data_IF_914919777686
#
_entry.id   IF_914919777686
#
_cell.length_a   1.000
_cell.length_b   1.000
_cell.length_c   1.000
_cell.angle_alpha   90.00
_cell.angle_beta   90.00
_cell.angle_gamma   90.00
#
_symmetry.space_group_name_H-M   'P 1'
#
loop_
_entity.id
_entity.type
_entity.pdbx_description
1 polymer ?
#
# COMPACT_ATOMS: atom_id res chain seq x y z
N UNK A 1 -9.82 0.16 -2.12
CA UNK A 1 -10.44 1.93 -1.74
C UNK A 1 -11.73 2.08 -0.96
N UNK A 2 -12.74 2.24 -2.27
CA UNK A 2 -14.12 2.53 -1.51
C UNK A 2 -14.86 1.40 -0.85
N UNK A 3 -15.00 0.21 -0.60
CA UNK A 3 -15.50 -1.00 0.18
C UNK A 3 -14.70 -0.48 1.36
N UNK A 4 -13.21 -0.80 1.33
CA UNK A 4 -12.67 -0.31 2.90
C UNK A 4 -13.25 0.98 3.26
N UNK A 5 -13.13 1.87 2.49
CA UNK A 5 -13.80 3.09 3.48
C UNK A 5 -15.04 2.84 3.69
N UNK A 6 -16.52 2.17 2.96
CA UNK A 6 -17.50 2.01 3.82
C UNK A 6 -17.36 1.27 4.58
N UNK A 7 -16.73 0.42 5.06
CA UNK A 7 -16.38 -0.59 5.76
C UNK A 7 -15.53 0.53 7.30
N UNK A 8 -14.98 1.62 6.89
CA UNK A 8 -14.48 2.14 7.93
C UNK A 8 -15.10 3.39 8.38
N UNK A 9 -16.61 3.91 7.55
CA UNK A 9 -17.36 5.03 8.02
C UNK A 9 -18.07 3.93 8.68
N UNK A 10 -18.55 2.99 8.89
CA UNK A 10 -19.49 2.13 9.44
C UNK A 10 -18.86 1.57 10.97
N UNK A 11 -17.82 1.35 10.77
CA UNK A 11 -16.74 1.46 12.38
C UNK A 11 -15.99 2.29 13.04
N UNK A 12 -15.38 3.08 12.23
CA UNK A 12 -14.62 3.63 12.54
C UNK A 12 -12.79 3.69 13.18
N UNK A 13 -12.79 2.20 12.49
CA UNK A 13 -11.22 1.26 12.52
C UNK A 13 -10.49 2.11 11.52
N UNK A 14 -9.66 2.97 11.87
CA UNK A 14 -8.10 3.29 11.80
C UNK A 14 -6.94 2.45 11.81
N UNK A 15 -5.96 2.01 10.37
CA UNK A 15 -4.66 1.27 10.90
C UNK A 15 -4.39 1.64 12.57
N UNK A 16 -3.53 1.00 12.74
CA UNK A 16 -3.04 0.97 14.27
C UNK A 16 -4.40 0.97 15.27
N UNK A 17 -5.24 0.37 15.20
CA UNK A 17 -5.97 0.44 16.16
C UNK A 17 -6.90 1.67 16.40
N UNK A 18 -6.82 2.58 16.14
CA UNK A 18 -6.98 4.05 16.04
C UNK A 18 -8.46 4.34 15.68
N UNK A 19 -9.55 4.89 16.65
CA UNK A 19 -10.88 5.41 16.07
C UNK A 19 -10.90 6.83 15.66
N UNK A 20 -11.62 7.11 15.10
CA UNK A 20 -12.14 8.35 14.56
C UNK A 20 -13.08 8.72 15.67
N UNK A 21 -13.14 9.86 15.89
CA UNK A 21 -13.85 10.80 16.84
C UNK A 21 -14.99 10.64 16.05
N UNK A 22 -15.12 10.87 14.58
CA UNK A 22 -15.89 11.86 13.87
C UNK A 22 -17.70 11.09 14.35
N UNK A 23 -18.39 11.45 14.03
CA UNK A 23 -19.70 10.85 13.92
C UNK A 23 -20.13 9.96 13.07
N UNK A 24 -20.44 8.24 13.47
CA UNK A 24 -20.62 7.81 12.04
C UNK A 24 -22.10 7.50 11.50
N UNK A 25 -22.18 6.83 10.53
CA UNK A 25 -23.54 6.53 10.06
C UNK A 25 -23.75 5.07 10.09
N UNK A 26 -25.10 5.47 10.48
CA UNK A 26 -26.25 4.08 11.56
C UNK A 26 -26.32 3.13 9.94
N UNK A 27 -26.08 1.72 10.62
CA UNK A 27 -26.53 0.53 9.94
C UNK A 27 -27.55 0.73 8.63
N UNK A 28 -29.02 1.38 9.17
CA UNK A 28 -29.47 1.80 8.04
C UNK A 28 -29.38 2.80 7.05
N UNK A 29 -28.84 3.65 7.16
CA UNK A 29 -28.03 5.01 6.48
C UNK A 29 -27.49 4.39 5.85
N UNK A 30 -26.46 3.62 6.27
CA UNK A 30 -26.06 2.57 4.95
C UNK A 30 -26.68 1.74 4.12
N UNK A 31 -27.79 1.37 4.27
CA UNK A 31 -29.10 0.47 3.63
C UNK A 31 -29.25 1.42 2.81
N UNK A 32 -29.63 2.61 3.39
CA UNK A 32 -30.51 3.84 2.30
C UNK A 32 -29.82 3.75 1.40
N UNK A 33 -28.15 4.83 1.42
CA UNK A 33 -27.02 4.62 0.48
C UNK A 33 -26.67 3.65 -0.99
N UNK A 34 -27.73 2.80 -0.73
CA UNK A 34 -27.77 1.50 -1.68
C UNK A 34 -29.29 1.66 -2.50
N UNK A 35 -29.81 2.61 -2.28
CA UNK A 35 -31.11 2.39 -2.91
C UNK A 35 -31.39 3.68 -3.26
N UNK A 36 -32.07 4.57 -4.49
CA UNK A 36 -32.64 5.83 -4.87
C UNK A 36 -32.72 6.69 -3.93
N UNK A 37 -32.08 7.69 -3.76
CA UNK A 37 -32.20 9.16 -3.15
C UNK A 37 -33.89 8.91 -2.92
N UNK A 38 -34.63 9.25 -3.99
CA UNK A 38 -36.03 9.33 -4.12
C UNK A 38 -36.91 8.30 -3.13
N UNK A 39 -36.48 6.83 -2.63
CA UNK A 39 -36.96 6.47 -1.52
C UNK A 39 -36.55 6.96 -0.27
N UNK A 40 -35.91 7.28 -0.20
CA UNK A 40 -35.67 7.43 1.78
C UNK A 40 -34.99 9.06 1.93
N UNK A 41 -34.83 9.91 0.53
CA UNK A 41 -34.39 11.12 1.05
C UNK A 41 -35.12 12.28 0.88
N UNK A 42 -35.44 13.59 1.50
CA UNK A 42 -36.44 14.15 1.04
C UNK A 42 -36.37 14.92 -0.12
N UNK A 43 -37.37 15.17 -0.34
CA UNK A 43 -37.71 15.93 -1.91
C UNK A 43 -36.91 16.42 -3.15
N UNK A 44 -35.94 17.67 -2.14
CA UNK A 44 -35.09 18.25 -2.25
C UNK A 44 -33.90 17.95 -3.54
N UNK A 45 -33.61 16.34 -2.30
CA UNK A 45 -32.75 15.72 -3.04
C UNK A 45 -32.81 14.52 -3.91
N UNK A 46 -34.10 14.33 -4.24
CA UNK A 46 -34.67 13.48 -5.51
C UNK A 46 -34.23 13.67 -6.86
N UNK A 47 -33.73 14.49 -6.98
CA UNK A 47 -32.96 14.76 -8.01
C UNK A 47 -31.75 14.21 -8.47
N UNK A 48 -31.02 13.64 -7.58
CA UNK A 48 -29.86 12.75 -7.31
C UNK A 48 -29.79 11.63 -7.86
N UNK A 49 -31.28 10.73 -7.98
CA UNK A 49 -31.67 10.14 -8.87
C UNK A 49 -31.12 8.27 -8.34
N UNK A 50 -30.13 8.57 -9.15
CA UNK A 50 -29.19 7.05 -8.54
C UNK A 50 -29.04 6.68 -7.06
N UNK A 51 -28.56 5.75 -7.09
CA UNK A 51 -27.92 5.43 -5.27
C UNK A 51 -26.34 5.80 -5.50
N UNK A 52 -26.82 6.11 -4.02
CA UNK A 52 -25.40 6.76 -3.61
C UNK A 52 -23.60 6.18 -3.84
N UNK A 53 -24.17 4.72 -3.27
CA UNK A 53 -22.95 3.59 -3.65
C UNK A 53 -23.03 3.47 -5.21
N UNK A 54 -23.97 3.21 -6.11
CA UNK A 54 -23.63 2.87 -7.60
C UNK A 54 -22.77 4.67 -8.43
N UNK A 55 -23.42 5.43 -7.69
CA UNK A 55 -22.23 6.91 -8.19
C UNK A 55 -21.16 6.72 -7.41
N UNK A 56 -20.86 6.41 -6.34
CA UNK A 56 -19.39 6.47 -6.06
C UNK A 56 -18.77 5.42 -6.79
N UNK A 57 -19.01 3.95 -6.95
CA UNK A 57 -18.62 2.79 -7.81
C UNK A 57 -18.28 3.29 -8.94
N UNK A 58 -18.77 3.79 -9.66
CA UNK A 58 -18.70 4.19 -11.10
C UNK A 58 -17.50 5.23 -11.09
N UNK A 59 -17.05 6.34 -9.99
CA UNK A 59 -15.98 6.96 -10.33
C UNK A 59 -14.77 6.07 -10.37
N UNK A 60 -14.77 5.12 -9.53
CA UNK A 60 -13.58 3.65 -9.67
C UNK A 60 -12.75 4.00 -11.12
N UNK A 61 -13.99 3.51 -12.20
CA UNK A 61 -13.32 3.28 -13.17
C UNK A 61 -12.89 4.73 -13.86
N UNK A 62 -12.03 5.27 -14.03
CA UNK A 62 -11.39 5.86 -14.86
C UNK A 62 -11.87 6.01 -16.56
N UNK A 63 -12.67 6.80 -16.77
CA UNK A 63 -14.04 6.57 -17.72
C UNK A 63 -13.09 6.75 -19.03
N UNK A 64 -13.39 6.23 -20.20
CA UNK A 64 -12.98 6.64 -21.46
C UNK A 64 -12.65 8.11 -21.85
N UNK A 65 -13.22 8.94 -21.05
CA UNK A 65 -13.39 10.72 -20.91
C UNK A 65 -11.79 11.22 -20.13
N UNK A 66 -10.97 10.63 -19.26
CA UNK A 66 -10.33 10.45 -18.74
C UNK A 66 -8.80 9.61 -19.05
N UNK A 67 -7.91 10.55 -19.75
CA UNK A 67 -7.16 10.38 -20.44
C UNK A 67 -6.57 8.81 -20.28
N UNK A 68 -6.73 7.81 -21.30
CA UNK A 68 -5.92 6.28 -21.37
C UNK A 68 -4.69 6.29 -20.70
N UNK A 69 -4.76 5.18 -19.46
CA UNK A 69 -3.60 5.04 -18.73
C UNK A 69 -2.50 4.87 -19.83
N UNK A 70 -1.45 5.45 -19.44
CA UNK A 70 -0.34 4.61 -20.18
C UNK A 70 -0.14 3.32 -19.30
N UNK A 71 0.28 2.36 -20.58
CA UNK A 71 0.88 0.63 -20.65
C UNK A 71 1.79 0.94 -19.37
N UNK A 72 2.02 0.25 -18.06
CA UNK A 72 3.19 0.13 -17.57
C UNK A 72 3.58 -1.50 -17.13
N UNK A 73 4.93 -1.53 -17.27
CA UNK A 73 5.42 -2.81 -16.92
C UNK A 73 4.49 -3.65 -15.68
N UNK A 74 4.73 -5.10 -16.43
CA UNK A 74 4.10 -5.87 -15.23
C UNK A 74 4.24 -5.89 -14.31
N UNK A 75 5.66 -6.22 -13.88
CA UNK A 75 6.72 -5.77 -12.45
C UNK A 75 6.10 -4.80 -11.81
N UNK A 76 6.08 -3.34 -12.23
CA UNK A 76 5.84 -2.22 -11.83
C UNK A 76 4.47 -2.35 -11.39
N UNK A 77 3.83 -2.82 -12.44
CA UNK A 77 1.95 -3.01 -11.47
C UNK A 77 1.78 -4.37 -10.97
N UNK A 78 2.38 -5.33 -10.43
CA UNK A 78 2.55 -6.35 -9.82
C UNK A 78 2.78 -5.44 -7.97
N UNK A 79 3.95 -4.57 -7.79
CA UNK A 79 4.81 -4.39 -6.75
C UNK A 79 3.40 -3.00 -6.52
N UNK A 80 3.31 -2.43 -7.57
CA UNK A 80 2.37 -1.38 -6.94
C UNK A 80 1.18 -1.98 -6.68
N UNK A 81 0.25 -2.72 -7.09
CA UNK A 81 -0.89 -3.23 -6.59
C UNK A 81 -0.32 -3.56 -5.10
N UNK A 82 0.78 -4.62 -4.86
CA UNK A 82 0.60 -5.41 -3.52
C UNK A 82 0.81 -4.15 -2.22
N UNK A 83 1.64 -2.94 -2.65
CA UNK A 83 1.90 -2.03 -1.79
C UNK A 83 0.32 -1.27 -1.66
N UNK A 84 0.09 -1.26 -2.38
CA UNK A 84 -1.50 -0.70 -2.48
C UNK A 84 -2.71 -1.19 -2.13
N UNK A 85 -3.08 -2.45 -1.30
CA UNK A 85 -3.33 -3.23 -0.77
C UNK A 85 -2.74 -3.65 0.52
N UNK A 86 -1.43 -3.31 0.60
CA UNK A 86 -1.18 -3.06 2.06
C UNK A 86 -0.37 -4.30 2.38
N UNK A 87 0.29 -4.53 1.10
CA UNK A 87 0.95 -5.90 1.31
C UNK A 87 2.33 -6.01 1.39
N UNK A 88 3.63 -6.02 1.70
CA UNK A 88 4.74 -6.16 1.81
C UNK A 88 5.22 -6.29 0.56
N UNK A 89 6.42 -5.26 0.01
CA UNK A 89 7.06 -5.84 -1.16
C UNK A 89 7.12 -7.19 -1.62
N UNK A 90 8.03 -7.57 -0.68
CA UNK A 90 8.65 -9.31 -0.74
C UNK A 90 7.97 -9.45 0.60
N UNK A 91 7.63 -11.30 0.92
CA UNK A 91 7.95 -11.52 2.27
C UNK A 91 9.53 -11.69 2.97
N UNK A 92 9.54 -11.89 3.94
CA UNK A 92 10.43 -12.72 4.91
C UNK A 92 10.87 -14.00 4.59
N UNK A 93 10.25 -15.17 3.87
CA UNK A 93 10.30 -16.49 3.24
C UNK A 93 10.39 -16.09 2.01
N UNK A 94 10.19 -15.11 1.10
CA UNK A 94 10.39 -15.08 -0.01
C UNK A 94 11.83 -14.88 -0.13
N UNK A 95 12.52 -13.85 0.51
CA UNK A 95 13.58 -13.11 0.41
C UNK A 95 14.59 -14.18 0.84
N UNK A 96 14.33 -15.29 1.48
CA UNK A 96 15.39 -16.07 2.34
C UNK A 96 15.29 -17.46 1.14
N UNK A 97 14.24 -17.42 0.32
CA UNK A 97 14.19 -18.32 -0.76
C UNK A 97 14.66 -17.97 -2.16
N UNK A 98 15.05 -16.80 -1.95
CA UNK A 98 16.04 -16.36 -3.31
C UNK A 98 17.20 -15.81 -2.91
N UNK A 99 17.58 -16.39 -1.32
CA UNK A 99 18.85 -16.13 -0.64
C UNK A 99 19.76 -14.39 -1.37
N UNK A 100 18.72 -13.49 -0.84
CA UNK A 100 18.99 -12.11 -1.22
C UNK A 100 20.14 -11.69 -0.10
N UNK A 101 19.77 -11.99 0.94
CA UNK A 101 20.89 -12.00 2.05
C UNK A 101 22.23 -12.07 1.41
N UNK A 102 22.73 -12.68 0.80
CA UNK A 102 24.00 -13.44 -0.19
C UNK A 102 24.64 -12.39 -0.85
N UNK A 103 25.91 -11.86 -1.16
CA UNK A 103 26.03 -10.62 -1.56
C UNK A 103 26.26 -11.21 -3.28
N UNK A 104 26.49 -12.47 -3.75
CA UNK A 104 26.60 -12.66 -5.39
C UNK A 104 25.39 -12.23 -5.52
N UNK A 105 23.96 -12.64 -5.53
CA UNK A 105 22.39 -11.76 -5.58
C UNK A 105 22.17 -10.53 -5.42
N UNK A 106 23.40 -9.60 -4.45
CA UNK A 106 23.58 -8.15 -4.26
C UNK A 106 22.42 -7.41 -5.74
N UNK A 107 22.67 -7.44 -6.48
CA UNK A 107 22.27 -6.70 -7.83
C UNK A 107 20.59 -6.98 -7.42
N UNK A 108 20.91 -8.11 -7.36
CA UNK A 108 19.05 -8.40 -7.69
C UNK A 108 17.92 -8.14 -6.30
N UNK A 109 18.89 -8.04 -4.53
CA UNK A 109 18.29 -7.75 -3.65
C UNK A 109 18.34 -6.04 -4.11
N UNK A 110 18.97 -5.41 -4.35
CA UNK A 110 18.83 -3.89 -4.75
C UNK A 110 17.68 -3.81 -6.09
N UNK A 111 17.57 -4.51 -6.78
CA UNK A 111 16.12 -4.54 -7.75
C UNK A 111 15.10 -4.39 -7.48
N UNK A 112 14.60 -5.21 -5.84
CA UNK A 112 13.35 -5.04 -5.04
C UNK A 112 13.19 -3.95 -4.79
N UNK A 113 14.14 -3.61 -3.95
CA UNK A 113 14.33 -1.94 -3.27
C UNK A 113 13.88 -0.76 -4.37
N UNK A 114 14.62 -0.70 -5.55
CA UNK A 114 14.23 0.26 -6.66
C UNK A 114 12.96 0.18 -6.62
N UNK A 115 12.59 -1.48 -7.14
CA UNK A 115 10.93 -1.67 -7.87
C UNK A 115 10.12 -1.28 -6.79
N UNK A 116 10.07 -1.17 -5.55
CA UNK A 116 9.49 -0.27 -4.79
C UNK A 116 9.94 1.45 -4.90
N UNK A 117 10.81 1.89 -4.52
CA UNK A 117 11.27 3.37 -5.02
C UNK A 117 10.09 3.81 -6.14
N UNK A 118 10.17 3.18 -7.60
CA UNK A 118 9.98 2.92 -8.44
C UNK A 118 8.12 3.19 -8.65
N UNK A 119 7.33 2.20 -7.66
CA UNK A 119 6.22 2.26 -7.42
C UNK A 119 5.54 3.99 -7.37
N UNK A 120 6.50 4.58 -6.13
CA UNK A 120 6.41 5.53 -5.55
C UNK A 120 6.50 6.98 -6.62
N UNK A 121 7.63 6.88 -7.44
CA UNK A 121 8.34 7.37 -8.90
C UNK A 121 6.41 7.62 -9.29
N UNK A 122 5.90 6.80 -9.80
CA UNK A 122 4.90 6.51 -10.50
C UNK A 122 3.94 7.49 -10.21
N UNK A 123 3.61 6.58 -8.22
CA UNK A 123 2.49 7.40 -8.37
C UNK A 123 2.40 9.15 -7.66
N UNK A 124 3.83 9.90 -8.16
CA UNK A 124 3.99 10.97 -7.88
C UNK A 124 4.58 12.01 -9.24
N UNK A 125 4.02 10.98 -10.48
CA UNK A 125 4.22 11.61 -11.38
C UNK A 125 2.46 12.55 -11.89
N UNK A 126 3.02 13.73 -12.45
CA UNK A 126 2.69 14.98 -12.28
C UNK A 126 1.32 14.55 -13.05
N UNK A 127 0.64 13.57 -14.12
CA UNK A 127 -0.63 12.70 -14.86
C UNK A 127 -0.76 12.26 -13.63
N UNK A 128 -0.56 11.48 -12.89
CA UNK A 128 -0.83 10.10 -11.77
C UNK A 128 -1.38 11.16 -10.91
N UNK A 129 -0.61 12.03 -10.36
CA UNK A 129 -1.49 12.79 -9.38
C UNK A 129 -2.61 13.66 -9.58
N UNK A 130 -2.58 13.87 -10.86
CA UNK A 130 -3.75 14.71 -11.27
C UNK A 130 -4.59 13.92 -11.50
N UNK A 131 -4.85 12.60 -11.89
CA UNK A 131 -5.48 11.17 -11.76
C UNK A 131 -6.27 10.99 -10.85
N UNK A 132 -5.18 10.71 -9.84
CA UNK A 132 -5.88 10.57 -8.40
C UNK A 132 -6.79 11.00 -7.58
N UNK A 133 -6.39 12.50 -7.24
CA UNK A 133 -6.96 13.52 -7.10
C UNK A 133 -8.08 13.90 -7.55
N UNK A 134 -8.30 13.74 -9.29
CA UNK A 134 -9.49 13.87 -10.19
C UNK A 134 -10.90 12.97 -9.51
N UNK A 135 -10.55 11.71 -9.47
CA UNK A 135 -10.79 10.60 -8.71
C UNK A 135 -11.38 10.83 -7.68
N UNK A 136 -10.54 11.07 -6.58
CA UNK A 136 -10.76 11.47 -5.63
C UNK A 136 -11.65 12.59 -5.04
N UNK A 137 -11.64 13.66 -6.24
CA UNK A 137 -13.23 14.66 -5.58
C UNK A 137 -13.66 14.64 -6.26
N UNK A 138 -14.43 13.44 -6.91
CA UNK A 138 -15.28 13.38 -7.65
C UNK A 138 -16.11 12.36 -6.60
N UNK A 139 -15.19 11.76 -6.19
CA UNK A 139 -16.11 10.88 -5.14
C UNK A 139 -16.49 11.59 -4.09
N UNK A 140 -15.21 12.76 -3.20
CA UNK A 140 -15.90 13.67 -2.13
C UNK A 140 -17.27 14.52 -2.74
N UNK A 141 -17.45 14.68 -3.89
CA UNK A 141 -18.31 15.43 -4.43
C UNK A 141 -19.98 14.35 -4.30
N UNK A 142 -19.72 13.32 -4.77
CA UNK A 142 -20.68 12.13 -4.90
C UNK A 142 -20.99 12.36 -2.74
N UNK A 143 -20.26 11.87 -2.21
CA UNK A 143 -20.21 11.55 -0.80
C UNK A 143 -21.05 13.06 -0.40
N UNK A 144 -20.63 13.88 -0.63
CA UNK A 144 -21.33 15.88 -0.20
C UNK A 144 -22.85 15.47 -0.42
N UNK A 145 -23.07 15.34 -1.55
CA UNK A 145 -24.71 15.54 -2.03
C UNK A 145 -24.83 14.18 -0.91
N UNK A 146 -24.64 13.00 -0.29
CA UNK A 146 -25.17 11.96 0.19
C UNK A 146 -24.61 12.28 1.75
N UNK A 147 -24.01 13.16 2.54
CA UNK A 147 -24.19 13.96 3.92
C UNK A 147 -25.31 14.22 4.28
N UNK A 148 -24.95 15.69 3.15
CA UNK A 148 -26.25 16.71 2.94
C UNK A 148 -27.47 15.97 3.18
N UNK A 149 -28.07 14.74 2.23
CA UNK A 149 -29.48 14.43 2.82
C UNK A 149 -29.86 13.48 3.95
N UNK A 150 -28.39 13.00 4.11
CA UNK A 150 -28.23 12.04 5.18
C UNK A 150 -28.70 12.65 6.64
N UNK A 151 -27.99 13.72 6.37
CA UNK A 151 -28.31 15.04 7.70
C UNK A 151 -29.69 15.75 7.82
N UNK A 152 -29.94 16.17 6.73
CA UNK A 152 -31.58 16.38 6.35
C UNK A 152 -32.39 15.30 6.85
N UNK A 153 -32.15 14.43 6.82
CA UNK A 153 -33.13 13.34 7.35
C UNK A 153 -32.82 13.39 8.33
N UNK A 154 -31.67 13.53 9.22
CA UNK A 154 -31.78 13.61 10.86
C UNK A 154 -32.19 14.63 11.44
N UNK A 155 -31.87 15.64 10.79
CA UNK A 155 -32.56 16.75 11.21
C UNK A 155 -34.07 16.86 11.07
N UNK A 156 -34.62 16.76 10.45
CA UNK A 156 -36.68 16.13 9.93
C UNK A 156 -36.90 14.88 11.16
N UNK A 157 -35.92 13.87 11.67
CA UNK A 157 -36.46 13.16 12.65
C UNK A 157 -36.51 13.55 13.74
N UNK A 158 -35.22 14.41 14.18
CA UNK A 158 -35.21 14.90 15.57
C UNK A 158 -36.03 16.06 15.93
N UNK A 159 -37.17 17.05 15.03
CA UNK A 159 -38.21 17.44 15.15
C UNK A 159 -38.30 18.58 16.41
N UNK A 160 -37.03 19.25 16.01
CA UNK A 160 -36.57 20.16 16.83
C UNK A 160 -35.53 20.02 18.00
N UNK A 161 -35.31 18.67 18.63
CA UNK A 161 -34.17 18.09 18.97
C UNK A 161 -32.71 17.97 18.40
N UNK A 162 -31.43 18.22 19.58
CA UNK A 162 -30.57 17.94 19.17
C UNK A 162 -30.27 16.27 18.42
N UNK A 163 -29.34 16.89 17.43
CA UNK A 163 -28.95 15.87 16.44
C UNK A 163 -27.53 16.22 16.55
N UNK A 164 -26.83 14.87 16.01
CA UNK A 164 -25.19 14.78 15.44
C UNK A 164 -25.34 14.60 14.12
N UNK A 165 -24.68 15.66 13.34
CA UNK A 165 -24.52 15.54 12.06
C UNK A 165 -23.30 14.41 11.81
N UNK A 166 -23.46 14.55 10.53
CA UNK A 166 -22.24 13.34 10.25
C UNK A 166 -21.52 14.09 8.77
N UNK A 167 -20.18 13.39 8.77
CA UNK A 167 -19.19 14.23 7.99
C UNK A 167 -18.34 13.34 6.70
N UNK A 168 -19.07 12.79 5.66
CA UNK A 168 -18.72 11.35 5.10
C UNK A 168 -17.76 12.11 4.68
N UNK A 169 -17.26 13.54 4.04
CA UNK A 169 -16.38 13.66 3.25
C UNK A 169 -15.25 13.87 4.35
N UNK A 170 -15.34 14.12 5.34
CA UNK A 170 -14.45 14.54 6.42
C UNK A 170 -13.60 12.79 6.73
N UNK A 171 -14.95 11.85 7.05
CA UNK A 171 -14.09 10.67 7.28
C UNK A 171 -13.76 10.00 5.51
N UNK A 172 -13.27 10.37 4.53
CA UNK A 172 -13.24 10.09 3.53
C UNK A 172 -11.98 10.52 2.92
N UNK A 173 -12.06 11.93 3.73
CA UNK A 173 -10.62 12.26 3.68
C UNK A 173 -9.41 11.69 4.92
N UNK A 174 -10.10 11.57 5.95
CA UNK A 174 -9.49 10.75 6.91
C UNK A 174 -9.03 8.97 6.55
N UNK A 175 -9.60 8.56 6.34
CA UNK A 175 -9.50 7.00 5.79
C UNK A 175 -8.59 7.00 4.60
N UNK A 176 -8.51 8.06 3.26
CA UNK A 176 -7.54 8.26 2.40
C UNK A 176 -6.30 8.48 2.67
N UNK A 177 -6.12 8.86 3.48
CA UNK A 177 -4.77 9.78 4.10
C UNK A 177 -4.05 8.76 5.12
N UNK A 178 -4.93 8.43 6.18
CA UNK A 178 -4.35 7.14 6.56
C UNK A 178 -3.96 5.83 5.79
N UNK A 179 -4.95 5.59 4.72
CA UNK A 179 -4.27 4.85 3.95
C UNK A 179 -3.10 5.18 3.24
N UNK A 180 -3.06 5.93 2.50
CA UNK A 180 -1.66 6.86 1.88
C UNK A 180 -0.42 6.58 2.98
N UNK A 181 -0.88 7.19 4.36
CA UNK A 181 0.53 7.12 5.62
C UNK A 181 0.80 5.97 5.38
N UNK A 182 -0.34 5.16 6.02
CA UNK A 182 0.47 3.26 6.42
C UNK A 182 1.38 2.61 4.86
N UNK A 183 0.79 3.16 3.84
CA UNK A 183 1.22 2.43 2.62
C UNK A 183 2.86 2.84 2.73
N UNK A 184 3.12 4.28 3.01
CA UNK A 184 4.27 4.96 2.64
C UNK A 184 4.99 4.44 3.64
N UNK A 185 4.60 4.41 4.78
CA UNK A 185 5.27 4.20 6.28
C UNK A 185 5.53 2.70 5.95
N UNK A 186 4.67 1.81 5.50
CA UNK A 186 4.86 0.16 5.34
C UNK A 186 6.36 0.03 4.44
N UNK A 187 6.04 0.71 2.78
CA UNK A 187 7.02 0.75 1.64
C UNK A 187 8.11 1.53 2.26
N UNK A 188 8.10 2.56 2.94
CA UNK A 188 9.61 3.19 3.31
C UNK A 188 10.92 2.56 4.56
N UNK A 189 10.10 1.78 5.44
CA UNK A 189 10.14 1.07 6.26
C UNK A 189 10.73 -0.42 6.04
N UNK A 190 9.53 -0.95 5.19
CA UNK A 190 10.91 -2.22 4.74
C UNK A 190 11.87 -2.02 3.63
N UNK A 191 12.10 -0.63 3.20
CA UNK A 191 13.13 -0.45 2.35
C UNK A 191 14.09 0.19 3.15
N UNK A 192 14.26 0.34 4.20
CA UNK A 192 15.34 1.22 5.21
C UNK A 192 15.77 -0.48 5.45
N UNK A 193 14.74 -1.30 6.28
CA UNK A 193 15.29 -2.49 6.92
C UNK A 193 16.04 -3.26 5.86
N UNK A 194 15.67 -3.49 4.72
CA UNK A 194 16.49 -4.27 3.86
C UNK A 194 17.85 -3.26 3.38
N UNK A 195 17.84 -2.24 3.27
CA UNK A 195 18.91 -1.98 3.22
C UNK A 195 19.82 -1.80 4.17
N UNK A 196 19.64 -1.56 5.57
CA UNK A 196 20.36 -2.07 7.10
C UNK A 196 20.61 -3.33 6.65
N UNK A 197 19.89 -4.50 6.38
CA UNK A 197 20.57 -6.06 6.07
C UNK A 197 21.54 -5.96 5.34
N UNK A 198 21.39 -5.25 4.44
CA UNK A 198 22.34 -5.74 3.05
C UNK A 198 23.76 -4.64 3.62
N UNK A 199 23.74 -3.83 4.43
CA UNK A 199 24.44 -3.08 4.56
C UNK A 199 25.78 -3.33 5.39
N UNK A 200 25.27 -4.17 6.98
CA UNK A 200 26.24 -4.58 7.49
C UNK A 200 27.21 -5.72 7.34
N UNK A 201 26.83 -6.67 6.46
CA UNK A 201 27.64 -7.41 5.84
C UNK A 201 28.65 -6.80 5.32
N UNK A 202 28.26 -5.83 4.20
CA UNK A 202 29.55 -5.01 3.31
C UNK A 202 30.20 -4.07 4.14
N UNK A 203 30.14 -3.56 5.15
CA UNK A 203 30.74 -2.76 5.97
C UNK A 203 32.16 -3.72 6.77
N UNK A 204 31.59 -4.80 7.12
CA UNK A 204 32.38 -5.60 8.02
C UNK A 204 33.51 -6.91 6.93
N UNK A 205 32.78 -6.81 5.78
CA UNK A 205 33.84 -7.23 4.71
C UNK A 205 34.84 -6.30 4.42
N UNK A 206 34.71 -4.72 4.37
CA UNK A 206 35.57 -4.01 4.26
C UNK A 206 36.22 -3.77 5.16
N UNK A 207 35.65 -4.00 6.35
CA UNK A 207 36.63 -4.00 7.61
C UNK A 207 37.51 -5.00 7.39
N UNK A 208 37.36 -6.16 7.41
CA UNK A 208 38.02 -7.36 7.25
C UNK A 208 38.99 -7.30 6.28
N UNK A 209 39.10 -6.35 5.71
CA UNK A 209 39.82 -6.63 3.92
C UNK A 209 41.25 -5.95 4.36
N UNK A 210 42.76 -6.87 3.90
CA UNK A 210 43.61 -6.40 3.70
C UNK A 210 43.88 -6.42 2.55
N UNK A 211 44.15 -4.45 1.96
CA UNK A 211 44.59 -4.37 0.65
C UNK A 211 46.04 -4.26 0.24
N UNK A 212 45.99 -4.92 -1.19
CA UNK A 212 47.59 -5.69 -1.67
C UNK A 212 48.45 -4.21 -1.94
N UNK A 213 48.39 -3.24 -2.13
CA UNK A 213 49.30 -1.78 -1.40
C UNK A 213 48.18 -1.14 -1.17
N UNK A 214 49.16 0.24 -0.18
CA UNK A 214 48.58 0.99 1.32
C UNK A 214 48.12 1.71 0.35
N UNK A 215 48.43 2.40 -0.89
CA UNK A 215 48.74 3.44 -1.19
C UNK A 215 47.44 3.54 -2.73
N UNK A 216 46.88 2.04 -2.78
CA UNK A 216 46.12 2.20 -4.29
C UNK A 216 44.86 1.36 -3.65
N UNK A 217 43.45 1.84 -4.32
CA UNK A 217 42.21 1.09 -3.67
C UNK A 217 42.19 -0.60 -4.72
N UNK A 218 42.11 -1.44 -4.31
CA UNK A 218 41.85 -2.76 -5.00
C UNK A 218 40.51 -2.93 -5.85
N UNK A 219 40.51 -4.21 -6.51
CA UNK A 219 38.87 -4.54 -7.39
C UNK A 219 38.25 -4.74 -5.72
N UNK A 220 38.27 -5.62 -4.99
CA UNK A 220 37.69 -5.73 -4.00
C UNK A 220 37.19 -4.38 -3.07
N UNK A 221 38.02 -3.25 -2.62
CA UNK A 221 37.21 -2.65 -1.61
C UNK A 221 36.82 -1.72 -3.05
N UNK A 222 36.69 -1.58 -4.21
CA UNK A 222 35.65 -0.73 -5.32
C UNK A 222 34.55 -1.41 -5.41
N UNK A 223 34.66 -3.08 -5.10
CA UNK A 223 33.18 -3.61 -5.51
C UNK A 223 32.67 -3.12 -4.12
N UNK A 224 33.05 -2.96 -3.27
CA UNK A 224 32.28 -3.14 -1.64
C UNK A 224 32.22 -1.61 -1.81
N UNK A 225 32.89 -0.88 -1.55
CA UNK A 225 32.31 1.03 -2.32
C UNK A 225 31.24 1.33 -3.23
N UNK A 226 31.25 0.78 -4.10
CA UNK A 226 29.94 0.42 -4.96
C UNK A 226 28.76 -0.29 -4.09
N UNK A 227 28.81 -1.05 -3.84
CA UNK A 227 27.77 -1.72 -2.67
C UNK A 227 27.02 -0.70 -2.18
N UNK A 228 28.11 0.04 -1.05
CA UNK A 228 27.62 1.06 -0.10
C UNK A 228 27.11 2.17 -0.58
N UNK A 229 27.95 2.35 -1.96
CA UNK A 229 27.03 3.67 -2.91
C UNK A 229 25.67 3.16 -3.06
N UNK A 230 25.24 2.50 -3.61
CA UNK A 230 24.23 1.75 -4.08
C UNK A 230 23.03 1.99 -3.24
N UNK A 231 23.26 1.25 -2.04
CA UNK A 231 22.56 1.03 -0.70
C UNK A 231 22.21 2.86 -0.21
N UNK A 232 23.59 3.40 -0.58
CA UNK A 232 22.99 4.97 0.02
C UNK A 232 22.38 6.00 -1.06
N UNK A 233 22.33 5.76 -1.74
CA UNK A 233 21.66 6.35 -2.88
C UNK A 233 20.33 5.65 -2.99
N UNK A 234 19.73 4.23 -2.72
CA UNK A 234 18.41 3.72 -2.68
C UNK A 234 17.91 4.46 -1.33
N UNK A 235 18.91 4.35 -0.37
CA UNK A 235 18.00 5.18 0.70
C UNK A 235 18.05 6.41 0.72
N UNK A 236 18.35 7.26 0.02
CA UNK A 236 18.16 8.75 -0.32
C UNK A 236 17.00 8.40 -0.90
N UNK A 237 17.16 8.24 -2.09
CA UNK A 237 15.86 7.97 -2.94
C UNK A 237 14.49 7.60 -2.30
N UNK A 238 14.46 6.70 -1.40
CA UNK A 238 13.38 6.77 -0.67
C UNK A 238 13.15 7.41 -0.24
N UNK A 239 13.93 8.04 0.67
CA UNK A 239 13.28 9.14 2.00
C UNK A 239 12.88 9.85 1.59
N UNK A 240 13.33 10.33 0.36
CA UNK A 240 12.43 11.73 -0.58
C UNK A 240 11.27 11.42 -1.71
N UNK A 241 11.39 10.43 -2.36
CA UNK A 241 10.37 9.90 -3.48
C UNK A 241 8.98 8.99 -2.18
N UNK A 242 9.83 8.27 -1.16
CA UNK A 242 7.96 7.52 -0.59
C UNK A 242 7.19 8.14 -0.24
N UNK A 243 6.34 9.44 -0.47
CA UNK A 243 5.31 10.07 -0.18
C UNK A 243 4.28 10.03 -1.19
N UNK A 244 3.13 10.63 -0.29
CA UNK A 244 1.92 10.80 -1.39
C UNK A 244 1.06 11.99 -0.84
N UNK A 245 1.64 12.77 -1.00
CA UNK A 245 0.81 14.08 -0.59
C UNK A 245 -0.28 14.35 -1.28
N UNK A 246 -1.31 15.05 -0.53
CA UNK A 246 -3.00 15.25 -0.71
C UNK A 246 -3.11 16.25 -1.14
N UNK A 247 -2.03 17.38 -2.04
CA UNK A 247 -2.19 18.79 -2.69
C UNK A 247 -3.57 19.17 -3.49
N UNK A 248 -4.48 19.77 -3.40
CA UNK A 248 -5.01 19.89 -4.04
C UNK A 248 -6.48 19.38 -3.89
N UNK A 249 -6.42 17.80 -2.77
CA UNK A 249 -7.62 17.38 -2.59
C UNK A 249 -8.18 18.11 -1.63
N UNK A 250 -9.95 17.75 -1.39
CA UNK A 250 -10.99 18.73 -1.23
C UNK A 250 -11.00 17.45 0.46
N UNK A 251 -11.22 18.05 1.39
CA UNK A 251 -10.39 18.21 2.79
C UNK A 251 -9.50 18.32 3.32
N UNK A 252 -8.48 18.36 2.54
CA UNK A 252 -6.86 18.67 2.82
C UNK A 252 -6.59 19.91 2.93
N UNK A 253 -6.22 20.79 3.89
CA UNK A 253 -5.16 22.00 4.55
C UNK A 253 -4.06 22.26 3.43
N UNK A 254 -3.64 21.47 2.92
CA UNK A 254 -2.19 21.66 2.17
C UNK A 254 -3.11 22.44 0.69
N UNK A 255 -2.35 23.32 0.24
CA UNK A 255 -2.50 23.87 -0.86
C UNK A 255 -1.80 23.51 -2.17
N UNK A 256 -2.79 23.62 -3.22
CA UNK A 256 -1.97 23.19 -4.40
C UNK A 256 -0.24 23.72 -4.80
N UNK A 257 0.27 23.33 -4.57
CA UNK A 257 1.89 23.92 -5.03
C UNK A 257 1.40 24.32 -6.13
N UNK A 258 2.19 25.29 -7.14
CA UNK A 258 2.78 25.69 -8.25
C UNK A 258 3.74 25.07 -8.57
N UNK A 259 3.76 24.25 -10.07
CA UNK A 259 4.74 23.83 -10.50
C UNK A 259 6.21 24.54 -10.29
N UNK A 260 6.86 24.44 -9.31
CA UNK A 260 8.03 25.36 -8.95
C UNK A 260 8.80 25.07 -10.85
N UNK A 261 8.97 26.58 -10.67
CA UNK A 261 9.77 26.79 -12.32
C UNK A 261 11.06 26.28 -12.04
N UNK A 262 11.69 25.61 -13.09
CA UNK A 262 12.85 25.08 -13.22
C UNK A 262 14.04 25.64 -12.63
N UNK A 263 14.67 25.50 -11.29
CA UNK A 263 15.89 24.93 -10.79
C UNK A 263 16.23 25.04 -9.50
N UNK A 264 16.60 24.22 -8.87
CA UNK A 264 16.96 24.07 -7.50
C UNK A 264 18.01 25.21 -7.39
N UNK A 265 17.82 25.77 -6.02
CA UNK A 265 18.83 26.76 -5.73
C UNK A 265 20.15 26.67 -6.09
N UNK A 266 20.88 26.56 -6.64
CA UNK A 266 22.32 26.11 -6.93
C UNK A 266 23.60 25.86 -5.79
N UNK A 267 23.17 24.87 -5.24
CA UNK A 267 24.23 24.00 -4.23
C UNK A 267 24.74 22.74 -4.45
N UNK A 268 25.06 22.59 -5.31
CA UNK A 268 25.70 21.33 -5.89
C UNK A 268 27.66 21.82 -5.79
N UNK A 269 27.93 21.48 -4.83
CA UNK A 269 29.80 22.06 -4.56
C UNK A 269 30.27 21.15 -5.42
N UNK A 270 30.98 22.62 -6.59
CA UNK A 270 31.66 22.38 -7.23
C UNK A 270 32.91 21.70 -7.80
N UNK A 271 33.44 21.39 -6.52
CA UNK A 271 34.74 20.92 -6.49
C UNK A 271 34.61 19.05 -5.90
N UNK A 272 35.16 18.11 -5.96
CA UNK A 272 35.36 17.08 -5.81
C UNK A 272 35.96 17.15 -4.44
N UNK A 273 35.29 15.57 -3.83
CA UNK A 273 36.26 15.82 -2.14
C UNK A 273 37.21 15.39 -2.36
N UNK A 274 38.35 16.21 -2.20
CA UNK A 274 39.99 15.46 -2.50
C UNK A 274 40.15 13.90 -1.50
N UNK A 275 40.25 12.99 -2.31
CA UNK A 275 40.23 11.62 -1.65
C UNK A 275 42.15 11.68 -0.94
N UNK A 276 41.83 12.50 0.21
CA UNK A 276 43.44 12.54 0.59
C UNK A 276 43.71 11.16 1.49
N UNK A 277 43.77 9.72 1.05
CA UNK A 277 44.09 8.92 1.56
C UNK A 277 43.03 7.69 1.42
N UNK A 278 43.20 6.23 1.20
CA UNK A 278 43.18 5.25 0.96
C UNK A 278 43.32 4.32 1.58
N UNK A 279 43.17 4.96 3.25
CA UNK A 279 43.28 3.76 3.47
C UNK A 279 42.06 3.15 4.22
N UNK A 280 42.00 2.00 4.19
CA UNK A 280 40.77 1.11 4.92
C UNK A 280 39.90 1.66 5.94
N UNK A 281 40.71 1.60 7.22
CA UNK A 281 40.28 2.36 8.04
C UNK A 281 39.56 4.22 7.80
N UNK A 282 39.90 5.16 7.10
CA UNK A 282 39.56 5.99 6.97
C UNK A 282 38.28 6.17 5.20
N UNK A 283 38.33 4.71 4.68
CA UNK A 283 37.18 4.42 3.88
C UNK A 283 35.70 4.37 5.12
N UNK A 284 36.14 3.38 5.75
CA UNK A 284 34.92 3.05 7.21
C UNK A 284 34.58 4.50 7.99
N UNK A 285 35.66 5.09 8.06
CA UNK A 285 34.86 6.46 8.89
C UNK A 285 33.89 7.53 7.97
N UNK A 286 34.78 7.87 6.89
CA UNK A 286 33.78 8.16 6.02
C UNK A 286 32.03 7.32 5.69
N UNK A 287 32.16 6.28 5.51
CA UNK A 287 30.95 5.16 5.26
C UNK A 287 30.17 5.70 5.82
N UNK A 288 30.41 5.50 7.40
CA UNK A 288 29.92 5.59 8.81
C UNK A 288 29.48 7.16 8.85
N UNK A 289 30.52 7.87 8.68
CA UNK A 289 29.64 9.43 8.71
C UNK A 289 28.90 9.99 7.65
N UNK A 290 28.63 9.27 6.83
CA UNK A 290 27.62 9.25 5.23
C UNK A 290 26.34 9.10 5.98
N UNK A 291 26.67 7.53 6.62
CA UNK A 291 25.03 6.86 7.06
C UNK A 291 24.33 7.68 8.44
N UNK A 292 25.51 8.29 9.28
CA UNK A 292 24.86 8.98 10.39
C UNK A 292 24.10 10.61 9.30
N UNK A 293 24.87 11.29 8.45
CA UNK A 293 24.14 11.90 7.80
C UNK A 293 23.16 11.72 7.23
N UNK A 294 23.08 10.75 6.62
CA UNK A 294 21.75 10.14 6.02
C UNK A 294 20.52 9.37 6.68
N UNK A 295 21.20 9.10 8.12
CA UNK A 295 19.77 8.83 9.06
C UNK A 295 19.28 10.45 9.90
N UNK A 296 20.09 11.03 10.31
CA UNK A 296 19.65 12.33 10.85
C UNK A 296 18.71 13.32 9.75
N UNK A 297 19.29 13.26 7.92
CA UNK A 297 18.42 13.94 7.24
C UNK A 297 17.34 13.01 7.37
N UNK A 298 17.37 11.77 7.21
CA UNK A 298 15.96 11.07 7.50
C UNK A 298 15.14 11.38 8.37
N UNK A 299 15.51 11.40 9.79
CA UNK A 299 14.68 11.98 10.54
C UNK A 299 14.33 13.49 11.01
N UNK A 300 15.06 14.22 10.08
CA UNK A 300 14.50 15.84 9.62
C UNK A 300 13.81 15.75 8.82
N UNK A 301 13.25 14.96 7.92
CA UNK A 301 12.36 15.01 7.01
C UNK A 301 11.40 13.99 7.38
N UNK A 302 11.10 13.01 7.84
CA UNK A 302 10.15 11.70 8.53
C UNK A 302 9.75 12.14 9.95
N UNK A 303 10.65 12.42 10.41
CA UNK A 303 10.63 12.45 11.93
C UNK A 303 10.76 10.65 12.45
N UNK A 304 10.62 10.43 13.54
CA UNK A 304 11.07 9.37 14.34
C UNK A 304 10.48 8.00 13.55
N UNK A 305 10.67 6.98 13.22
CA UNK A 305 10.17 5.26 12.24
C UNK A 305 9.34 5.30 13.83
N UNK A 306 7.87 5.20 13.11
CA UNK A 306 7.34 4.16 13.62
C UNK A 306 7.20 2.88 12.95
N UNK A 307 6.94 2.01 14.53
CA UNK A 307 6.68 0.34 14.55
C UNK A 307 5.27 0.11 14.15
N UNK A 308 4.99 -0.42 13.06
CA UNK A 308 3.48 -0.70 12.33
C UNK A 308 3.13 -1.81 13.59
N UNK A 309 1.98 -2.00 14.66
CA UNK A 309 2.03 -3.31 15.36
C UNK A 309 1.55 -4.41 14.56
N UNK A 310 0.82 -4.13 13.49
CA UNK A 310 0.58 -5.03 12.78
C UNK A 310 0.42 -4.50 10.97
N UNK A 311 0.38 -5.74 10.27
CA UNK A 311 0.45 -4.90 8.95
C UNK A 311 -0.83 -4.53 8.37
N UNK A 312 -0.90 -2.89 7.36
CA UNK A 312 -1.93 -2.48 7.31
C UNK A 312 -2.79 -3.33 6.56
N UNK A 313 -2.72 -4.54 5.70
CA UNK A 313 -3.71 -5.52 5.08
C UNK A 313 -4.58 -6.23 6.28
N UNK A 314 -3.66 -6.30 6.77
CA UNK A 314 -3.84 -7.37 8.07
C UNK A 314 -5.69 -6.60 8.86
N UNK A 315 -4.75 -5.27 9.62
CA UNK A 315 -5.54 -4.59 10.20
C UNK A 315 -7.59 -4.32 9.35
N UNK A 316 -7.19 -4.02 8.35
CA UNK A 316 -7.99 -4.06 7.36
C UNK A 316 -9.25 -5.55 7.35
N UNK A 317 -8.69 -6.10 7.29
CA UNK A 317 -9.36 -7.97 7.26
C UNK A 317 -9.45 -8.21 8.32
N UNK A 318 -9.00 -7.69 9.96
CA UNK A 318 -9.34 -7.77 10.93
C UNK A 318 -10.88 -7.09 11.27
N UNK A 319 -10.60 -5.85 10.69
CA UNK A 319 -12.17 -4.77 11.04
C UNK A 319 -13.05 -5.50 10.12
N UNK A 320 -13.05 -6.25 9.13
CA UNK A 320 -13.99 -6.44 8.12
C UNK A 320 -14.80 -7.72 8.57
N UNK A 321 -13.96 -8.42 9.61
CA UNK A 321 -13.90 -9.89 10.28
C UNK A 321 -14.87 -9.35 11.45
N UNK A 322 -14.75 -8.39 11.99
CA UNK A 322 -15.19 -7.90 13.45
C UNK A 322 -16.47 -7.03 12.59
N UNK A 323 -16.80 -6.32 11.97
CA UNK A 323 -18.15 -5.67 11.78
C UNK A 323 -19.60 -7.06 11.29
N UNK A 324 -18.97 -8.03 10.90
CA UNK A 324 -20.55 -9.18 10.81
C UNK A 324 -19.71 -10.67 10.86
N UNK A 325 -20.54 -11.51 11.12
CA UNK A 325 -19.84 -13.01 11.51
C UNK A 325 -19.96 -13.55 9.99
N UNK A 326 -18.96 -12.77 9.00
CA UNK A 326 -18.97 -12.95 7.35
C UNK A 326 -17.40 -14.13 7.77
N UNK A 327 -17.91 -15.26 7.40
CA UNK A 327 -16.93 -15.89 6.65
C UNK A 327 -15.63 -15.24 5.75
N UNK A 328 -14.83 -15.17 5.98
CA UNK A 328 -13.92 -15.19 4.86
C UNK A 328 -13.14 -16.18 4.50
N UNK A 329 -13.32 -16.36 3.14
CA UNK A 329 -12.72 -17.47 2.40
C UNK A 329 -12.60 -17.80 1.13
N UNK A 330 -11.95 -18.87 0.56
CA UNK A 330 -11.79 -18.78 -1.55
C UNK A 330 -12.97 -19.99 -1.01
N UNK A 331 -13.45 -20.10 -2.24
CA UNK A 331 -14.19 -21.48 -3.11
C UNK A 331 -13.40 -21.59 -3.97
N UNK A 332 -12.52 -22.95 -4.26
CA UNK A 332 -12.05 -24.00 -5.16
C UNK A 332 -13.34 -24.71 -6.10
N UNK A 333 -13.05 -24.43 -7.36
CA UNK A 333 -14.33 -25.53 -8.02
C UNK A 333 -13.42 -26.11 -8.90
N UNK A 334 -13.68 -27.49 -8.69
CA UNK A 334 -13.10 -28.32 -10.03
C UNK A 334 -14.43 -28.23 -11.30
N UNK A 335 -13.66 -27.84 -12.06
CA UNK A 335 -14.34 -27.91 -13.32
C UNK A 335 -13.82 -28.65 -14.39
N UNK A 336 -12.50 -29.47 -14.22
CA UNK A 336 -12.04 -30.29 -14.99
C UNK A 336 -12.15 -31.59 -14.69
N UNK A 337 -12.56 -32.38 -15.11
CA UNK A 337 -13.11 -34.32 -14.91
C UNK A 337 -12.37 -34.86 -15.87
N UNK A 338 -11.68 -34.28 -16.71
CA UNK A 338 -10.39 -35.35 -17.36
C UNK A 338 -9.78 -35.81 -16.93
N UNK A 339 -8.64 -35.59 -15.89
CA UNK A 339 -7.73 -36.10 -15.02
C UNK A 339 -8.87 -37.15 -13.89
N UNK A 340 -7.91 -38.29 -13.57
CA UNK A 340 -8.46 -38.93 -12.47
C UNK A 340 -8.46 -38.34 -11.22
N UNK A 341 -9.42 -38.95 -10.40
CA UNK A 341 -9.57 -38.05 -9.02
C UNK A 341 -8.62 -38.67 -8.41
N UNK A 342 -7.58 -39.60 -8.34
CA UNK A 342 -6.38 -39.66 -7.78
C UNK A 342 -5.34 -38.25 -7.99
N UNK A 343 -5.15 -38.17 -9.64
CA UNK A 343 -4.08 -36.83 -9.98
C UNK A 343 -5.02 -35.49 -9.30
N UNK A 344 -5.93 -35.58 -9.01
CA UNK A 344 -6.83 -34.38 -8.20
C UNK A 344 -6.66 -33.86 -6.65
N UNK A 345 -6.85 -35.82 -6.43
CA UNK A 345 -6.14 -35.19 -4.47
C UNK A 345 -5.03 -35.46 -4.59
N UNK A 346 -4.10 -35.85 -4.84
CA UNK A 346 -2.98 -35.52 -4.98
C UNK A 346 -1.78 -34.02 -5.84
N UNK A 347 -2.69 -33.31 -6.64
CA UNK A 347 -2.94 -31.67 -6.45
C UNK A 347 -3.34 -31.10 -5.11
N UNK A 348 -4.28 -31.55 -4.77
CA UNK A 348 -5.23 -30.98 -3.48
C UNK A 348 -4.68 -31.35 -2.75
N UNK A 349 -3.66 -32.14 -2.15
CA UNK A 349 -2.90 -32.40 -1.02
C UNK A 349 -1.30 -31.33 -0.96
N UNK A 350 -0.93 -31.34 -2.02
CA UNK A 350 0.08 -30.62 -2.35
C UNK A 350 0.12 -29.18 -2.06
N UNK A 351 -1.63 -28.47 -2.93
CA UNK A 351 -1.68 -27.33 -2.35
C UNK A 351 -2.14 -26.73 -0.90
N UNK A 352 -2.65 -27.92 -0.71
CA UNK A 352 -3.35 -27.68 1.03
C UNK A 352 -1.62 -27.64 1.62
N UNK A 353 -0.94 -28.64 1.75
CA UNK A 353 0.21 -28.60 1.91
C UNK A 353 1.44 -27.00 1.58
N UNK A 354 0.91 -26.84 0.39
CA UNK A 354 1.80 -25.36 0.10
C UNK A 354 1.03 -24.16 0.89
N UNK A 355 0.02 -24.30 1.10
CA UNK A 355 -0.75 -22.92 1.84
C UNK A 355 -0.75 -23.32 3.52
N UNK A 356 -0.81 -24.42 3.88
CA UNK A 356 -0.69 -24.48 5.16
C UNK A 356 -0.26 -23.61 6.02
N UNK A 357 1.13 -23.45 5.61
CA UNK A 357 1.92 -22.51 6.30
C UNK A 357 1.81 -21.03 5.49
N UNK A 358 0.86 -21.02 5.21
CA UNK A 358 0.91 -19.54 4.55
C UNK A 358 0.55 -18.43 6.00
N UNK A 359 1.09 -17.09 5.91
CA UNK A 359 0.92 -16.12 7.19
C UNK A 359 2.01 -15.93 8.07
N UNK A 360 2.85 -17.51 8.34
CA UNK A 360 3.67 -17.82 9.46
C UNK A 360 4.36 -16.81 10.05
N UNK A 361 4.65 -16.09 8.80
CA UNK A 361 5.85 -15.10 9.47
C UNK A 361 5.00 -13.80 9.79
N UNK A 362 4.19 -13.66 9.49
CA UNK A 362 3.16 -12.53 9.60
C UNK A 362 2.81 -12.15 11.17
N UNK A 363 3.00 -10.99 11.98
CA UNK A 363 2.71 -10.95 13.15
C UNK A 363 0.89 -10.41 13.42
N UNK A 364 0.33 -11.65 14.19
CA UNK A 364 -1.23 -11.42 14.45
C UNK A 364 -2.19 -11.77 13.63
N UNK A 365 -1.54 -12.60 12.35
CA UNK A 365 -2.63 -13.17 11.66
C UNK A 365 -3.60 -14.56 11.97
N UNK A 366 -2.64 -14.95 13.21
CA UNK A 366 -3.82 -16.21 13.64
C UNK A 366 -5.65 -16.37 13.31
N UNK A 367 -5.56 -15.43 14.08
CA UNK A 367 -7.10 -14.96 13.72
C UNK A 367 -7.79 -15.10 11.90
N UNK A 368 -7.27 -14.40 11.11
CA UNK A 368 -7.33 -14.58 10.24
C UNK A 368 -6.83 -15.51 9.40
N UNK A 369 -6.49 -16.49 9.76
CA UNK A 369 -6.02 -17.56 8.76
C UNK A 369 -6.93 -18.43 9.50
N UNK A 370 -7.48 -18.27 11.25
CA UNK A 370 -8.10 -19.70 11.56
C UNK A 370 -9.72 -19.41 10.94
N UNK A 371 -9.97 -17.91 10.12
CA UNK A 371 -11.27 -17.68 9.46
C UNK A 371 -11.25 -17.85 7.93
N UNK A 372 -10.17 -17.85 7.29
CA UNK A 372 -10.23 -17.78 5.71
C UNK A 372 -9.95 -19.11 5.57
N UNK A 373 -10.97 -19.85 5.27
CA UNK A 373 -10.53 -21.50 4.88
C UNK A 373 -11.15 -21.67 3.48
N UNK A 374 -10.03 -22.82 2.71
CA UNK A 374 -10.37 -23.21 1.10
C UNK A 374 -11.39 -24.05 1.13
N UNK A 375 -12.46 -23.64 0.68
CA UNK A 375 -13.96 -24.36 0.45
C UNK A 375 -13.66 -25.21 -1.35
N UNK A 376 -13.44 -26.49 -1.05
CA UNK A 376 -13.21 -27.06 -2.40
C UNK A 376 -15.04 -27.77 -2.80
N UNK A 377 -15.49 -27.23 -3.93
CA UNK A 377 -16.24 -27.80 -4.90
C UNK A 377 -16.10 -28.36 -5.96
N UNK A 378 -16.79 -29.86 -5.94
CA UNK A 378 -17.23 -30.25 -7.58
C UNK A 378 -18.19 -29.70 -8.37
N UNK A 379 -17.81 -29.14 -9.41
CA UNK A 379 -18.44 -28.84 -10.25
C UNK A 379 -19.59 -29.71 -10.78
N UNK A 380 -19.38 -31.10 -10.79
CA UNK A 380 -20.35 -31.84 -11.01
C UNK A 380 -21.72 -32.05 -10.40
N UNK A 381 -21.01 -32.04 -8.92
CA UNK A 381 -22.20 -32.12 -8.10
C UNK A 381 -23.17 -30.90 -7.54
N UNK A 382 -22.80 -29.68 -8.55
CA UNK A 382 -23.17 -28.27 -8.38
C UNK A 382 -23.99 -28.20 -9.74
N UNK A 383 -24.04 -29.30 -10.43
CA UNK A 383 -24.47 -29.25 -12.22
C UNK A 383 -23.99 -27.72 -12.96
N UNK A 384 -22.69 -27.65 -12.40
CA UNK A 384 -21.81 -26.93 -13.09
C UNK A 384 -21.14 -28.23 -14.47
N UNK A 385 -21.40 -27.55 -15.82
CA UNK A 385 -20.49 -27.97 -16.96
C UNK A 385 -19.26 -27.81 -17.31
N UNK A 386 -18.00 -28.46 -17.40
CA UNK A 386 -16.63 -28.62 -17.03
C UNK A 386 -16.45 -27.48 -17.92
N UNK A 387 -15.55 -26.84 -17.65
CA UNK A 387 -15.20 -25.42 -18.20
C UNK A 387 -15.88 -24.23 -17.83
N UNK A 388 -17.39 -24.27 -17.56
CA UNK A 388 -18.16 -23.14 -17.47
C UNK A 388 -17.70 -22.58 -16.27
N UNK A 389 -16.49 -21.38 -16.60
CA UNK A 389 -16.57 -20.22 -15.69
C UNK A 389 -17.54 -19.35 -15.13
N UNK A 390 -18.03 -19.16 -15.90
CA UNK A 390 -19.24 -18.03 -15.57
C UNK A 390 -20.28 -18.52 -15.11
N UNK A 391 -20.61 -20.27 -15.00
CA UNK A 391 -21.85 -20.85 -14.12
C UNK A 391 -20.95 -20.49 -12.52
N UNK A 392 -19.91 -21.10 -12.40
CA UNK A 392 -19.23 -21.47 -11.45
C UNK A 392 -18.94 -19.34 -10.55
N UNK A 393 -19.51 -18.25 -11.41
CA UNK A 393 -19.38 -17.08 -10.80
C UNK A 393 -20.43 -16.94 -9.69
N UNK A 394 -21.94 -17.60 -10.48
CA UNK A 394 -23.30 -17.33 -9.64
C UNK A 394 -23.01 -18.20 -8.50
#
# INVERSE_FOLDING_TARGET
MVAAFLSFARGGHLPEGRQTILPLATKEEFTNMTKPYSQWAPAEYHHLGQAAVTSIASRLNLTKDDEKLPPIATELYTMKKRIWEGIPPLSERRWKELDLDNMWNFPMACRYIVAVIDVFQYLNEGWMKKAMRTVYNRIWDDLHDCEEAINACRRLAANGDDFKEISLTALWYQHTKSHFDSMCEMAHGWVTEHIQRLRQPVLDQLASHSPTHESEVDEVQWDLANKIYDLLVNGAHADYTIFLPMEGYKGSNIPLQRPLGSEPPGGFRMSPIELESNDPARLLIRCHSQLDAQAQSRRELRGEPQELDLDPWLDLTKADLGYGNRRCGFVAYRLCHSHTSEAWNDFKAKFESDISDWGRDVKGIDDVRAACKIHWLDGQELEIPDRDIEAAKK
#
